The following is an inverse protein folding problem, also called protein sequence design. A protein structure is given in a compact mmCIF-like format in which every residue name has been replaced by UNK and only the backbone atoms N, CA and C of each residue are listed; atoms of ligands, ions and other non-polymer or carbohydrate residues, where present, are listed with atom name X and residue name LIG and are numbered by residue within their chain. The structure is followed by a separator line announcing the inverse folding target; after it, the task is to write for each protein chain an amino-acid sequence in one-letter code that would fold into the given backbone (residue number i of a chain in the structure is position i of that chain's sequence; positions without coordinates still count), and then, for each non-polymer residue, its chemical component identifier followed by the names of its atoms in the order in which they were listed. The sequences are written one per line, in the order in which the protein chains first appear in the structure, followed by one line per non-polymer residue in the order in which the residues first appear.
data_IF_203179885598
#
_entry.id   IF_203179885598
#
_cell.length_a   1.000
_cell.length_b   1.000
_cell.length_c   1.000
_cell.angle_alpha   90.00
_cell.angle_beta   90.00
_cell.angle_gamma   90.00
#
_symmetry.space_group_name_H-M   'P 1'
#
loop_
_entity.id
_entity.type
_entity.pdbx_description
1 polymer ?
#
# COMPACT_ATOMS: atom_id res chain seq x y z
N UNK A 1 -13.45 -10.23 -23.78
CA UNK A 1 -12.13 -10.56 -23.17
C UNK A 1 -11.44 -9.90 -22.25
N UNK A 2 -11.21 -9.93 -20.92
CA UNK A 2 -10.30 -9.19 -20.01
C UNK A 2 -9.34 -9.14 -20.05
N UNK A 3 -8.44 -7.84 -20.90
CA UNK A 3 -7.65 -7.75 -20.96
C UNK A 3 -6.66 -7.67 -19.49
N UNK A 4 -6.13 -8.50 -19.33
CA UNK A 4 -5.27 -9.71 -17.86
C UNK A 4 -4.31 -8.26 -17.29
N UNK A 5 -3.95 -7.26 -18.53
CA UNK A 5 -2.82 -6.74 -18.65
C UNK A 5 -2.88 -5.74 -19.73
N UNK A 6 -2.93 -4.37 -18.76
CA UNK A 6 -2.46 -3.40 -19.74
C UNK A 6 -1.38 -2.55 -19.64
N UNK A 7 -0.82 -1.81 -20.48
CA UNK A 7 0.45 -1.18 -20.39
C UNK A 7 0.78 0.03 -19.70
N UNK A 8 -0.88 0.77 -18.95
CA UNK A 8 -0.68 1.51 -18.34
C UNK A 8 -1.12 0.36 -16.75
N UNK A 9 -1.08 -0.51 -16.68
CA UNK A 9 -0.91 -1.13 -15.20
C UNK A 9 0.27 -1.60 -15.12
N UNK A 10 1.19 -1.52 -15.89
CA UNK A 10 2.54 -1.99 -15.69
C UNK A 10 3.30 -0.67 -15.47
N UNK A 11 2.82 0.70 -16.10
CA UNK A 11 2.91 1.67 -15.97
C UNK A 11 3.16 2.45 -14.78
N UNK A 12 1.66 1.96 -14.12
CA UNK A 12 1.34 2.19 -12.59
C UNK A 12 2.08 1.70 -11.67
N UNK A 13 1.84 0.00 -11.85
CA UNK A 13 2.61 -0.73 -10.67
C UNK A 13 4.28 -0.28 -10.80
N UNK A 14 4.85 0.26 -12.19
CA UNK A 14 6.10 0.29 -11.62
C UNK A 14 5.83 2.05 -11.48
N UNK A 15 5.24 2.88 -11.39
CA UNK A 15 5.37 4.59 -10.67
C UNK A 15 4.73 3.98 -8.93
N UNK A 16 3.73 3.13 -8.99
CA UNK A 16 3.85 2.68 -7.27
C UNK A 16 4.93 1.90 -6.65
N UNK A 17 5.57 1.70 -7.14
CA UNK A 17 7.18 0.78 -7.03
C UNK A 17 8.16 1.83 -6.81
N UNK A 18 7.94 2.78 -7.98
CA UNK A 18 9.16 3.59 -7.22
C UNK A 18 8.86 4.70 -6.38
N UNK A 19 7.74 4.56 -6.17
CA UNK A 19 7.72 5.66 -4.88
C UNK A 19 7.81 4.58 -3.61
N UNK A 20 7.48 3.69 -3.37
CA UNK A 20 7.91 2.49 -1.92
C UNK A 20 9.19 2.47 -2.13
N UNK A 21 10.10 2.64 -3.14
CA UNK A 21 11.40 2.39 -3.01
C UNK A 21 12.14 3.26 -2.44
N UNK A 22 12.69 3.33 -1.14
CA UNK A 22 13.19 5.02 -0.22
C UNK A 22 14.76 4.06 -0.18
N UNK A 23 15.36 5.25 0.87
CA UNK A 23 16.91 4.93 1.57
C UNK A 23 16.44 3.71 2.59
N UNK A 24 15.01 3.68 3.50
CA UNK A 24 14.50 3.03 3.98
C UNK A 24 14.94 1.26 3.87
N UNK A 25 13.71 1.61 2.65
CA UNK A 25 13.82 -0.16 1.78
C UNK A 25 14.97 -0.35 1.85
N UNK A 26 15.98 0.43 1.15
CA UNK A 26 17.61 0.32 0.50
C UNK A 26 18.58 -0.17 2.12
N UNK A 27 18.34 0.77 2.61
CA UNK A 27 19.19 0.33 4.24
C UNK A 27 18.48 -0.58 5.01
N UNK A 28 17.54 -1.18 5.29
CA UNK A 28 17.08 -1.54 6.56
C UNK A 28 17.83 -2.98 6.33
N UNK A 29 17.19 -3.31 5.16
CA UNK A 29 17.66 -4.91 4.85
C UNK A 29 19.30 -4.77 5.05
N UNK A 30 20.33 -3.70 4.64
CA UNK A 30 21.36 -4.04 4.27
C UNK A 30 22.15 -4.03 6.23
N UNK A 31 20.95 -3.17 6.41
CA UNK A 31 21.51 -2.70 8.30
C UNK A 31 21.02 -4.37 9.12
N UNK A 32 19.79 -5.32 8.56
CA UNK A 32 19.30 -6.28 8.78
C UNK A 32 20.03 -7.67 8.73
N UNK A 33 20.88 -7.41 7.76
CA UNK A 33 21.97 -8.21 7.49
C UNK A 33 22.87 -8.63 7.68
N UNK A 34 23.64 -7.17 8.33
CA UNK A 34 24.42 -7.56 8.95
C UNK A 34 24.62 -8.29 10.23
N UNK A 35 23.24 -8.02 11.00
CA UNK A 35 22.78 -8.75 11.96
C UNK A 35 22.52 -10.47 11.58
N UNK A 36 22.72 -10.57 10.58
CA UNK A 36 22.79 -12.54 9.97
C UNK A 36 21.57 -12.96 8.72
N UNK A 37 22.25 -13.61 8.14
CA UNK A 37 21.01 -14.03 7.54
C UNK A 37 19.27 -14.30 7.57
N UNK A 38 19.66 -15.14 8.97
CA UNK A 38 18.54 -15.75 9.77
C UNK A 38 17.66 -14.69 9.98
N UNK A 39 18.06 -13.25 10.68
CA UNK A 39 17.73 -12.46 11.30
C UNK A 39 16.78 -11.67 9.94
N UNK A 40 17.16 -11.87 8.87
CA UNK A 40 16.76 -11.01 7.91
C UNK A 40 15.35 -12.00 7.60
N UNK A 41 15.50 -13.30 7.18
CA UNK A 41 14.16 -14.21 6.80
C UNK A 41 13.31 -14.18 7.97
N UNK A 42 13.67 -14.02 9.33
CA UNK A 42 12.35 -13.96 10.25
C UNK A 42 11.58 -12.39 10.09
N UNK A 43 12.29 -11.41 9.52
CA UNK A 43 12.23 -10.20 9.72
C UNK A 43 11.01 -10.02 8.17
N UNK A 44 11.69 -10.89 7.24
CA UNK A 44 10.93 -10.64 5.93
C UNK A 44 9.02 -11.43 6.23
N UNK A 45 9.34 -12.88 7.10
CA UNK A 45 8.29 -13.34 7.55
C UNK A 45 7.32 -12.76 8.45
N UNK A 46 7.70 -11.54 8.92
CA UNK A 46 7.14 -10.62 9.99
C UNK A 46 6.65 -9.70 9.30
N UNK A 47 7.08 -8.95 8.21
CA UNK A 47 7.19 -8.03 7.46
C UNK A 47 6.22 -8.12 6.68
N UNK A 48 6.03 -9.44 5.83
CA UNK A 48 4.49 -9.81 5.11
C UNK A 48 3.25 -9.55 5.35
N UNK A 49 3.05 -10.48 7.00
CA UNK A 49 1.41 -10.33 7.07
C UNK A 49 1.53 -8.50 7.46
N UNK A 50 1.94 -8.03 8.26
CA UNK A 50 1.91 -6.26 8.35
C UNK A 50 1.55 -5.43 7.27
N UNK A 51 2.35 -6.01 5.98
CA UNK A 51 2.19 -5.06 5.07
C UNK A 51 0.92 -5.26 4.22
N UNK A 52 0.22 -6.81 4.07
CA UNK A 52 -0.23 -7.41 3.32
C UNK A 52 -1.73 -7.05 3.39
N UNK A 53 -1.77 -7.42 5.36
CA UNK A 53 -3.80 -7.50 5.82
C UNK A 53 -3.79 -6.05 5.86
N UNK A 54 -3.09 -4.79 6.05
CA UNK A 54 -3.81 -3.60 6.00
C UNK A 54 -3.65 -2.83 4.51
N UNK A 55 -3.10 -3.42 4.14
CA UNK A 55 -3.20 -2.81 2.26
C UNK A 55 -4.76 -3.62 2.15
N UNK A 56 -4.73 -4.61 1.94
CA UNK A 56 -6.17 -5.70 1.79
C UNK A 56 -7.53 -4.93 2.64
N UNK A 57 -7.11 -4.67 3.73
CA UNK A 57 -8.33 -4.09 4.35
C UNK A 57 -8.67 -2.30 3.79
N UNK A 58 -7.56 -1.71 3.33
CA UNK A 58 -7.83 -0.54 2.62
C UNK A 58 -8.44 -0.78 1.13
N UNK A 59 -8.25 -1.49 0.42
CA UNK A 59 -8.75 -1.95 -0.82
C UNK A 59 -9.83 -2.12 -0.60
N UNK A 60 -10.19 -2.94 0.18
CA UNK A 60 -11.58 -3.42 0.59
C UNK A 60 -12.50 -2.07 1.32
N UNK A 61 -11.75 -1.14 1.79
CA UNK A 61 -12.70 0.09 2.56
C UNK A 61 -12.62 1.09 1.28
N UNK A 62 -11.83 1.32 0.52
CA UNK A 62 -12.08 2.26 -0.55
C UNK A 62 -13.37 1.43 -1.47
N UNK A 63 -13.10 -0.12 -2.04
CA UNK A 63 -14.35 -0.75 -2.65
C UNK A 63 -15.53 -0.02 -1.88
N UNK A 64 -15.61 -0.23 -0.74
CA UNK A 64 -17.06 -0.56 -0.29
C UNK A 64 -17.45 1.18 -0.03
N UNK A 65 -16.59 2.16 -0.09
CA UNK A 65 -17.19 3.46 -0.19
C UNK A 65 -18.66 3.97 -0.94
N UNK A 66 -18.46 3.29 -2.01
CA UNK A 66 -18.89 3.39 -4.20
C UNK A 66 -18.99 4.86 -4.07
N UNK A 67 -18.13 5.26 -3.94
CA UNK A 67 -17.79 7.23 -4.17
C UNK A 67 -17.51 7.28 -5.47
N UNK A 68 -17.24 8.43 -6.48
CA UNK A 68 -17.37 8.48 -7.59
C UNK A 68 -15.85 8.25 -8.19
N UNK A 69 -15.55 7.36 -8.84
CA UNK A 69 -14.47 7.28 -9.36
C UNK A 69 -13.61 8.21 -9.59
N UNK A 70 -12.45 8.68 -8.89
CA UNK A 70 -12.00 10.14 -8.95
C UNK A 70 -11.71 10.65 -7.21
N UNK A 71 -12.61 10.31 -6.05
CA UNK A 71 -11.72 10.55 -4.96
C UNK A 71 -11.50 10.21 -4.02
N UNK A 72 -11.17 9.04 -4.21
CA UNK A 72 -10.15 8.09 -3.60
C UNK A 72 -10.00 7.83 -2.11
N UNK A 73 -9.19 7.97 -1.43
CA UNK A 73 -9.15 7.50 0.22
C UNK A 73 -10.02 8.53 0.62
N UNK A 74 -9.83 10.00 0.70
CA UNK A 74 -11.01 10.69 1.04
C UNK A 74 -12.07 10.91 0.61
N UNK A 75 -12.49 10.16 -0.51
CA UNK A 75 -13.89 10.29 -0.56
C UNK A 75 -14.36 8.96 0.50
N UNK A 76 -13.70 7.83 -0.21
CA UNK A 76 -14.40 7.10 1.10
C UNK A 76 -14.11 7.15 2.44
N UNK A 77 -13.43 7.84 2.65
CA UNK A 77 -13.38 8.28 4.67
C UNK A 77 -14.66 9.18 4.74
N UNK A 78 -14.60 10.49 3.83
CA UNK A 78 -15.77 11.72 3.96
C UNK A 78 -16.97 11.01 4.32
N UNK A 79 -17.70 9.54 2.78
CA UNK A 79 -18.50 8.84 3.04
C UNK A 79 -19.00 8.24 4.27
N UNK A 80 -17.91 7.68 5.05
CA UNK A 80 -18.01 6.89 6.26
C UNK A 80 -18.00 7.48 7.57
N UNK A 81 -17.12 8.50 7.19
CA UNK A 81 -17.30 9.15 8.52
C UNK A 81 -17.26 10.32 8.64
N UNK A 82 -17.76 11.44 7.92
CA UNK A 82 -18.24 12.84 7.27
C UNK A 82 -17.02 13.29 7.13
N UNK A 83 -17.22 14.75 6.41
CA UNK A 83 -16.26 15.78 5.81
C UNK A 83 -15.30 16.31 7.11
N UNK A 84 -15.51 16.25 8.14
CA UNK A 84 -14.88 17.05 10.13
C UNK A 84 -13.55 15.54 10.03
N UNK A 85 -13.95 14.60 9.83
CA UNK A 85 -13.16 13.22 10.05
C UNK A 85 -11.96 13.43 9.23
N UNK A 86 -13.17 13.41 7.72
CA UNK A 86 -11.84 13.13 6.24
C UNK A 86 -10.95 13.86 6.01
N UNK A 87 -10.82 15.58 6.78
CA UNK A 87 -9.83 16.60 6.52
C UNK A 87 -8.52 16.22 8.31
N UNK A 88 -9.40 15.32 8.52
CA UNK A 88 -8.17 14.78 9.83
C UNK A 88 -7.41 14.24 9.58
N UNK A 89 -7.49 13.13 8.96
CA UNK A 89 -6.96 11.48 8.47
C UNK A 89 -6.28 12.05 7.46
N UNK A 90 -6.40 12.94 6.15
CA UNK A 90 -6.08 13.37 5.09
C UNK A 90 -5.09 14.25 5.58
#
# INVERSE_FOLDING_TARGET
MSKIWSKDETLWSFALYGTAVGAGTLFLPIQLGSAGAIVLFITALVAWPLTYWPHKALCQFILSSKTSAGEGITGAVTHYYGKKIGSIIT
#
